data_IF_294804264057
#
_entry.id   IF_294804264057
#
_cell.length_a   1.000
_cell.length_b   1.000
_cell.length_c   1.000
_cell.angle_alpha   90.00
_cell.angle_beta   90.00
_cell.angle_gamma   90.00
#
_symmetry.space_group_name_H-M   'P 1'
#
loop_
_entity.id
_entity.type
_entity.pdbx_description
1 polymer ?
#
# COMPACT_ATOMS: atom_id res chain seq x y z
N UNK A 1 -5.60 1.00 4.22
CA UNK A 1 -5.70 0.05 5.33
C UNK A 1 -7.35 -1.20 4.79
N UNK A 2 -7.03 -2.49 5.43
CA UNK A 2 -7.96 -3.32 5.08
C UNK A 2 -8.32 -4.01 6.66
N UNK A 3 -9.47 -4.43 6.62
CA UNK A 3 -9.54 -5.04 8.19
C UNK A 3 -9.78 -6.40 7.22
N UNK A 4 -8.97 -7.32 8.24
CA UNK A 4 -9.37 -8.62 7.95
C UNK A 4 -10.43 -9.49 8.73
N UNK A 5 -11.02 -9.90 7.20
CA UNK A 5 -12.73 -10.79 7.78
C UNK A 5 -13.75 -10.24 6.34
N UNK A 6 -14.94 -10.20 6.39
CA UNK A 6 -15.85 -10.31 6.25
C UNK A 6 -16.60 -9.34 6.48
N UNK A 7 -17.57 -8.60 6.07
CA UNK A 7 -18.48 -7.79 6.40
C UNK A 7 -18.11 -6.21 6.75
N UNK A 8 -19.42 -6.02 7.52
CA UNK A 8 -19.54 -4.31 7.70
C UNK A 8 -18.63 -4.05 8.93
N UNK A 9 -18.66 -5.01 9.81
CA UNK A 9 -17.53 -4.91 11.10
C UNK A 9 -16.06 -4.27 11.08
N UNK A 10 -15.63 -5.41 9.68
CA UNK A 10 -14.14 -5.25 8.91
C UNK A 10 -13.99 -3.68 8.49
N UNK A 11 -15.15 -3.12 8.04
CA UNK A 11 -15.54 -2.28 6.94
C UNK A 11 -15.09 -1.02 8.23
N UNK A 12 -16.01 -1.41 9.70
CA UNK A 12 -15.78 -0.50 10.43
C UNK A 12 -14.64 -0.02 11.44
N UNK A 13 -14.06 -1.40 11.32
CA UNK A 13 -12.49 -0.98 11.69
C UNK A 13 -11.73 -0.93 10.99
N UNK A 14 -11.50 -0.78 9.63
CA UNK A 14 -10.77 -0.23 8.74
C UNK A 14 -10.68 1.42 8.62
N UNK A 15 -11.91 1.62 8.53
CA UNK A 15 -12.70 3.05 8.66
C UNK A 15 -11.94 3.72 9.93
N UNK A 16 -12.57 3.13 10.75
CA UNK A 16 -11.76 3.86 12.68
C UNK A 16 -10.46 4.12 12.49
N UNK A 17 -9.94 2.79 12.06
CA UNK A 17 -8.20 3.12 12.13
C UNK A 17 -8.22 4.32 11.24
N UNK A 18 -8.57 4.38 9.93
CA UNK A 18 -7.82 5.72 9.34
C UNK A 18 -7.94 6.82 9.85
N UNK A 19 -9.41 7.01 10.09
CA UNK A 19 -10.11 8.31 10.86
C UNK A 19 -8.91 8.58 12.16
N UNK A 20 -8.43 7.34 12.67
CA UNK A 20 -7.70 7.94 13.98
C UNK A 20 -6.44 8.68 13.86
N UNK A 21 -5.71 7.57 12.51
CA UNK A 21 -4.38 7.45 12.37
C UNK A 21 -4.35 9.55 11.29
N UNK A 22 -5.61 9.73 10.68
CA UNK A 22 -5.53 11.27 9.92
C UNK A 22 -5.75 12.38 11.14
N UNK A 23 -6.13 11.76 12.28
CA UNK A 23 -6.27 12.60 13.72
C UNK A 23 -4.90 13.07 14.05
N UNK A 24 -4.57 11.88 14.67
CA UNK A 24 -3.27 11.98 14.91
C UNK A 24 -1.72 12.61 14.09
N UNK A 25 -1.84 12.55 12.38
CA UNK A 25 -0.98 13.01 11.69
C UNK A 25 -1.52 14.51 11.72
N UNK A 26 -2.85 14.44 11.76
CA UNK A 26 -3.15 16.63 11.65
C UNK A 26 -2.48 16.97 12.98
N UNK A 27 -2.67 16.25 14.36
CA UNK A 27 -1.83 16.61 15.41
C UNK A 27 -0.53 16.88 15.58
N UNK A 28 0.15 16.44 14.67
CA UNK A 28 1.86 16.38 14.47
C UNK A 28 2.72 15.39 15.11
N UNK A 29 2.10 13.75 15.24
CA UNK A 29 2.70 13.37 15.46
C UNK A 29 3.11 12.60 14.00
N UNK A 30 4.56 11.70 14.28
CA UNK A 30 5.07 11.09 13.42
C UNK A 30 4.41 10.42 12.87
N UNK A 31 4.51 9.66 11.59
CA UNK A 31 3.46 8.57 11.26
C UNK A 31 3.78 7.19 11.81
N UNK A 32 5.13 6.57 12.23
CA UNK A 32 5.42 5.67 12.96
C UNK A 32 4.97 5.99 14.45
N UNK A 33 4.84 7.03 14.97
CA UNK A 33 4.12 7.08 16.40
C UNK A 33 2.93 7.05 16.27
N UNK A 34 2.04 7.31 15.37
CA UNK A 34 0.98 7.18 15.36
C UNK A 34 0.57 5.88 14.99
N UNK A 35 0.92 5.16 14.11
CA UNK A 35 0.68 3.58 13.39
C UNK A 35 0.91 2.90 15.02
N UNK A 36 2.10 3.12 16.00
CA UNK A 36 2.33 2.66 17.28
C UNK A 36 1.68 2.64 17.94
N UNK A 37 1.18 3.92 18.54
CA UNK A 37 -0.23 4.22 19.16
C UNK A 37 -1.80 3.28 18.95
N UNK A 38 -1.62 3.28 17.61
CA UNK A 38 -3.18 2.94 16.97
C UNK A 38 -2.78 1.20 17.02
N UNK A 39 -1.98 0.67 16.83
CA UNK A 39 -1.54 -0.99 16.95
C UNK A 39 -1.71 -1.09 18.23
N UNK A 40 -1.17 -0.62 19.07
CA UNK A 40 -1.65 -0.94 20.72
C UNK A 40 -2.79 -0.81 21.27
N UNK A 41 -3.54 0.15 20.63
CA UNK A 41 -4.97 0.91 20.90
C UNK A 41 -5.85 -0.44 20.34
N UNK A 42 -5.33 -1.03 19.40
CA UNK A 42 -6.74 -1.61 18.73
C UNK A 42 -6.17 -3.48 19.37
N UNK A 43 -5.07 -3.67 19.33
CA UNK A 43 -4.02 -4.84 19.97
C UNK A 43 -4.98 -5.18 21.48
N UNK A 44 -5.17 -4.34 22.41
CA UNK A 44 -5.44 -4.37 24.16
C UNK A 44 -6.52 -4.26 23.87
N UNK A 45 -8.05 -3.40 22.99
CA UNK A 45 -9.44 -4.00 23.30
C UNK A 45 -9.50 -5.31 23.18
N UNK A 46 -10.14 -5.76 24.83
CA UNK A 46 -11.48 -6.59 24.45
C UNK A 46 -12.41 -6.72 23.24
N UNK A 47 -12.56 -5.58 22.94
CA UNK A 47 -13.47 -5.67 21.56
C UNK A 47 -12.72 -6.31 20.07
N UNK A 48 -12.58 -7.67 20.60
CA UNK A 48 -13.00 -8.38 19.14
C UNK A 48 -12.36 -8.04 18.26
N UNK A 49 -10.53 -7.94 18.36
CA UNK A 49 -9.56 -7.19 17.35
C UNK A 49 -9.69 -8.09 16.29
N UNK A 50 -10.52 -7.18 15.20
CA UNK A 50 -10.41 -7.61 13.88
C UNK A 50 -8.91 -6.57 13.51
N UNK A 51 -8.01 -7.47 12.96
CA UNK A 51 -6.39 -7.05 12.48
C UNK A 51 -6.98 -5.89 11.15
N UNK A 52 -5.86 -5.03 11.19
CA UNK A 52 -5.93 -4.17 10.16
C UNK A 52 -4.53 -4.12 9.62
N UNK A 53 -4.71 -4.68 8.04
CA UNK A 53 -3.53 -4.32 7.44
C UNK A 53 -3.43 -2.91 7.26
N UNK A 54 -2.53 -2.36 7.24
CA UNK A 54 -1.48 -1.19 6.74
C UNK A 54 -1.01 -0.99 5.74
N UNK A 55 -0.92 -0.14 4.50
CA UNK A 55 0.41 0.22 3.48
C UNK A 55 0.06 2.18 3.31
N UNK A 56 0.99 2.52 3.95
CA UNK A 56 0.97 3.71 3.68
C UNK A 56 2.29 4.16 3.01
N UNK A 57 2.03 5.04 2.46
CA UNK A 57 3.24 6.17 1.90
C UNK A 57 3.25 7.37 2.27
N UNK A 58 3.98 8.28 2.54
CA UNK A 58 4.63 9.32 3.15
C UNK A 58 5.15 10.29 2.12
N UNK A 59 5.36 11.00 1.22
CA UNK A 59 6.08 11.64 -0.11
C UNK A 59 6.46 12.97 0.67
N UNK A 60 7.93 13.38 0.91
CA UNK A 60 8.56 14.46 0.85
C UNK A 60 8.64 14.89 -0.90
N UNK A 61 8.39 15.94 -1.12
CA UNK A 61 8.24 16.88 -2.35
C UNK A 61 9.43 17.21 -2.43
N UNK A 62 9.87 17.76 -1.33
CA UNK A 62 11.24 18.95 -1.67
C UNK A 62 12.65 17.89 -1.53
N UNK A 63 12.86 16.88 -0.24
CA UNK A 63 13.47 15.88 -0.36
C UNK A 63 13.53 14.86 -1.95
N UNK A 64 12.63 14.84 -2.62
CA UNK A 64 12.01 13.95 -3.34
C UNK A 64 12.43 12.17 -2.91
N UNK A 65 11.61 12.55 -1.35
CA UNK A 65 11.71 10.85 -1.03
C UNK A 65 10.25 10.34 -0.61
N UNK A 66 10.51 8.95 -0.62
CA UNK A 66 8.77 8.52 -0.22
C UNK A 66 9.29 7.71 1.18
N UNK A 67 8.42 7.81 2.17
CA UNK A 67 8.74 6.61 2.73
C UNK A 67 7.22 5.97 3.39
N UNK A 68 7.81 4.41 3.46
CA UNK A 68 6.63 3.51 3.13
C UNK A 68 6.70 2.93 4.75
N UNK A 69 5.60 2.61 5.15
CA UNK A 69 5.29 2.23 6.47
C UNK A 69 4.32 0.89 6.25
N UNK A 70 4.53 -0.65 6.70
CA UNK A 70 3.49 -1.45 6.53
C UNK A 70 3.31 -2.20 7.66
N UNK A 71 2.11 -2.91 7.59
CA UNK A 71 2.18 -3.92 8.92
C UNK A 71 0.67 -4.89 8.09
N UNK A 72 1.17 -6.39 7.61
CA UNK A 72 0.36 -6.84 7.15
C UNK A 72 -0.11 -6.77 5.72
N UNK A 73 0.62 -5.89 4.88
CA UNK A 73 -0.18 -5.65 3.85
C UNK A 73 0.68 -6.76 2.73
N UNK A 74 0.15 -6.34 1.20
CA UNK A 74 1.30 -6.70 0.21
C UNK A 74 2.02 -5.58 -0.40
N UNK A 75 2.84 -6.29 -1.00
CA UNK A 75 3.90 -5.75 -1.55
C UNK A 75 3.77 -4.61 -2.36
N UNK A 76 4.24 -3.46 -2.35
CA UNK A 76 4.30 -1.92 -2.97
C UNK A 76 5.52 -1.49 -3.87
N UNK A 77 5.36 -1.30 -5.32
CA UNK A 77 6.18 -1.28 -6.19
C UNK A 77 6.14 -0.36 -6.97
N UNK A 78 7.78 0.38 -6.70
CA UNK A 78 8.40 1.43 -7.52
C UNK A 78 8.84 1.17 -9.21
N UNK A 79 8.23 1.50 -9.77
CA UNK A 79 8.62 1.36 -11.27
C UNK A 79 9.47 2.93 -12.16
N UNK A 80 11.12 2.59 -11.69
CA UNK A 80 11.53 3.78 -12.59
C UNK A 80 11.62 4.11 -13.86
N UNK A 81 12.11 5.25 -14.05
CA UNK A 81 11.84 5.74 -15.94
C UNK A 81 12.21 4.85 -16.49
N UNK A 82 13.36 4.11 -16.48
CA UNK A 82 13.79 2.68 -17.51
C UNK A 82 13.48 1.58 -17.63
N UNK A 83 11.97 1.33 -16.81
CA UNK A 83 11.56 -0.08 -16.57
C UNK A 83 11.80 -0.57 -15.44
N UNK A 84 12.74 -0.26 -14.75
CA UNK A 84 13.19 -1.45 -13.34
C UNK A 84 12.30 -1.18 -12.51
N UNK A 85 11.59 -2.18 -11.85
CA UNK A 85 10.75 -2.44 -10.71
C UNK A 85 11.97 -3.04 -9.43
N UNK A 86 11.22 -2.01 -8.43
CA UNK A 86 11.68 -2.03 -7.04
C UNK A 86 10.48 -2.74 -6.10
N UNK A 87 10.40 -4.01 -5.41
CA UNK A 87 9.54 -4.10 -4.80
C UNK A 87 9.78 -3.80 -2.84
N UNK A 88 8.77 -2.97 -2.13
CA UNK A 88 8.92 -2.73 -0.87
C UNK A 88 8.47 -3.48 0.01
N UNK A 89 8.54 -5.12 0.14
CA UNK A 89 7.93 -5.79 0.90
C UNK A 89 7.34 -5.03 2.36
N UNK A 90 6.84 -6.06 3.32
CA UNK A 90 6.30 -5.92 4.37
C UNK A 90 6.24 -7.49 5.22
N UNK A 91 6.75 -7.90 6.40
CA UNK A 91 6.87 -9.32 6.87
C UNK A 91 6.58 -8.91 8.48
N UNK A 92 5.71 -7.48 8.79
CA UNK A 92 5.55 -7.50 9.76
C UNK A 92 4.03 -7.96 10.14
N UNK A 93 3.05 -8.08 11.02
CA UNK A 93 1.59 -8.76 11.37
C UNK A 93 0.86 -7.32 11.15
N UNK A 94 -0.51 -7.62 10.74
CA UNK A 94 -1.34 -6.61 10.63
C UNK A 94 -1.11 -5.76 12.08
N UNK A 95 -2.01 -4.66 12.17
CA UNK A 95 -2.08 -4.08 13.13
C UNK A 95 -3.22 -4.57 13.75
N UNK A 96 -3.30 -4.53 15.37
CA UNK A 96 -4.15 -5.09 16.19
C UNK A 96 -3.98 -6.67 16.61
N UNK A 97 -2.87 -6.86 16.27
CA UNK A 97 -2.76 -8.87 16.23
C UNK A 97 -1.68 -8.85 17.85
N UNK A 98 -0.90 -7.54 17.87
CA UNK A 98 0.00 -8.20 19.00
C UNK A 98 0.59 -6.42 19.27
N UNK A 99 0.23 -5.86 20.49
CA UNK A 99 0.63 -4.97 20.95
C UNK A 99 2.03 -4.74 21.16
N UNK A 100 3.23 -3.84 20.60
CA UNK A 100 4.17 -3.32 20.13
C UNK A 100 4.86 -4.34 18.99
N UNK A 101 4.55 -4.37 17.93
CA UNK A 101 4.67 -4.96 16.72
C UNK A 101 5.50 -4.20 15.95
N UNK A 102 6.38 -4.70 15.72
CA UNK A 102 7.15 -4.04 14.26
C UNK A 102 6.58 -3.24 13.23
N UNK A 103 6.55 -1.81 13.20
CA UNK A 103 6.29 -1.67 11.64
C UNK A 103 7.29 -1.29 10.92
N UNK A 104 6.98 -2.20 9.69
CA UNK A 104 8.14 -1.91 8.63
C UNK A 104 7.97 -0.49 8.17
N UNK A 105 9.29 -0.34 8.08
CA UNK A 105 9.37 1.33 7.50
C UNK A 105 10.89 1.03 6.24
N UNK A 106 10.52 1.47 5.62
CA UNK A 106 11.92 1.61 4.25
C UNK A 106 11.40 3.13 3.19
N UNK A 107 12.63 3.47 3.49
CA UNK A 107 12.49 4.98 2.75
C UNK A 107 13.34 5.04 1.01
N UNK A 108 12.73 5.64 0.13
CA UNK A 108 13.54 5.40 -1.11
C UNK A 108 13.39 6.72 -1.28
N UNK A 109 14.89 6.91 -2.20
CA UNK A 109 14.60 8.13 -2.87
C UNK A 109 13.82 7.93 -4.51
N UNK A 110 13.06 8.83 -4.72
CA UNK A 110 12.36 9.03 -5.47
C UNK A 110 13.20 10.08 -7.27
N UNK A 111 12.88 9.67 -8.23
CA UNK A 111 13.51 10.38 -9.70
C UNK A 111 12.17 10.69 -10.17
N UNK A 112 12.58 12.03 -11.17
CA UNK A 112 11.67 11.84 -12.54
C UNK A 112 11.52 10.83 -12.93
N UNK A 113 10.20 10.94 -13.03
CA UNK A 113 9.63 9.54 -14.36
C UNK A 113 9.41 8.26 -13.10
N UNK A 114 9.58 8.43 -12.28
CA UNK A 114 9.53 7.34 -11.26
C UNK A 114 7.88 7.19 -11.20
N UNK A 115 7.20 6.03 -10.51
CA UNK A 115 6.01 5.63 -10.90
C UNK A 115 5.94 5.11 -9.28
N UNK A 116 5.06 4.93 -7.82
CA UNK A 116 4.84 4.36 -7.14
C UNK A 116 3.27 3.55 -7.50
N UNK A 117 3.32 2.18 -7.01
CA UNK A 117 2.05 0.98 -7.38
C UNK A 117 1.69 0.82 -6.02
N UNK A 118 0.88 0.72 -5.64
CA UNK A 118 -0.01 0.49 -4.38
C UNK A 118 -1.50 -0.13 -4.66
N UNK A 119 -1.30 -1.42 -4.00
CA UNK A 119 -2.66 -2.03 -4.41
C UNK A 119 -3.27 -2.92 -3.10
N UNK A 120 -4.25 -3.64 -2.83
CA UNK A 120 -5.18 -4.12 -1.92
C UNK A 120 -4.63 -5.61 -2.39
N UNK A 121 -4.81 -6.32 -1.34
CA UNK A 121 -4.48 -7.93 -1.35
C UNK A 121 -5.43 -8.42 -2.56
N UNK A 122 -6.91 -8.24 -2.78
CA UNK A 122 -7.64 -8.93 -3.90
C UNK A 122 -6.78 -8.81 -4.79
N UNK A 123 -6.21 -7.93 -5.38
CA UNK A 123 -5.39 -7.52 -6.48
C UNK A 123 -4.38 -8.82 -6.92
N UNK A 124 -3.45 -9.14 -5.48
CA UNK A 124 -2.80 -10.08 -6.14
C UNK A 124 -3.36 -11.75 -5.75
N UNK A 125 -4.37 -11.60 -5.07
CA UNK A 125 -4.69 -12.75 -4.29
C UNK A 125 -5.91 -13.64 -5.98
N UNK A 126 -6.28 -12.44 -7.07
CA UNK A 126 -6.76 -13.26 -7.60
C UNK A 126 -5.74 -13.83 -9.03
N UNK A 127 -4.44 -13.60 -8.36
CA UNK A 127 -3.50 -13.92 -9.44
C UNK A 127 -3.21 -15.62 -9.27
N UNK A 128 -3.73 -16.39 -10.07
CA UNK A 128 -3.51 -18.16 -10.30
C UNK A 128 -1.64 -18.44 -10.18
N UNK A 129 -0.84 -17.50 -9.57
CA UNK A 129 0.54 -18.13 -9.48
C UNK A 129 1.08 -18.33 -8.11
N UNK A 130 1.84 -19.36 -8.29
CA UNK A 130 2.53 -19.67 -7.05
C UNK A 130 3.37 -18.23 -6.53
N UNK A 131 3.78 -18.11 -7.47
CA UNK A 131 4.94 -16.54 -6.36
C UNK A 131 4.11 -15.44 -7.38
N UNK A 132 3.23 -14.63 -6.60
CA UNK A 132 2.50 -13.86 -7.31
C UNK A 132 2.80 -12.82 -7.17
N UNK A 133 3.88 -12.11 -6.15
CA UNK A 133 4.50 -10.90 -6.03
C UNK A 133 5.87 -10.80 -7.22
N UNK A 134 6.35 -11.54 -7.62
CA UNK A 134 7.28 -12.07 -8.92
C UNK A 134 6.02 -11.69 -10.11
N UNK A 135 5.21 -12.42 -10.44
CA UNK A 135 4.58 -12.24 -11.21
C UNK A 135 4.05 -11.21 -12.11
N UNK A 136 3.42 -10.21 -10.68
CA UNK A 136 3.15 -8.62 -10.72
C UNK A 136 4.39 -7.60 -10.96
N UNK A 137 5.27 -8.17 -10.63
CA UNK A 137 6.81 -7.16 -10.65
C UNK A 137 6.99 -7.77 -12.10
N UNK A 138 6.78 -8.57 -12.76
CA UNK A 138 7.48 -8.87 -14.05
C UNK A 138 6.10 -8.09 -15.22
N UNK A 139 4.94 -8.27 -15.06
CA UNK A 139 4.09 -7.48 -15.20
C UNK A 139 4.11 -6.07 -15.13
N UNK A 140 4.51 -5.54 -14.19
CA UNK A 140 4.79 -4.19 -14.14
C UNK A 140 5.59 -3.45 -15.20
N UNK A 141 6.70 -4.93 -14.96
CA UNK A 141 7.97 -4.30 -16.04
C UNK A 141 7.87 -4.03 -17.18
N UNK A 142 6.88 -4.77 -17.97
CA UNK A 142 6.57 -4.97 -18.87
C UNK A 142 5.28 -3.65 -19.39
N UNK A 143 5.09 -3.28 -18.77
CA UNK A 143 3.79 -1.95 -19.09
C UNK A 143 4.80 -0.89 -19.43
N UNK A 144 4.50 -0.84 -20.34
CA UNK A 144 4.71 0.77 -21.49
C UNK A 144 4.11 1.97 -21.39
N UNK A 145 2.92 2.02 -20.48
CA UNK A 145 1.96 3.20 -20.54
C UNK A 145 2.98 4.37 -19.41
N UNK A 146 2.42 5.66 -19.89
CA UNK A 146 3.04 6.53 -18.97
C UNK A 146 2.18 7.19 -17.88
N UNK A 147 1.01 7.29 -18.35
CA UNK A 147 -0.42 7.68 -17.16
C UNK A 147 -0.40 6.75 -16.18
N UNK A 148 -0.68 7.18 -15.05
CA UNK A 148 -0.47 6.88 -13.85
C UNK A 148 -1.99 5.74 -14.00
N UNK A 149 -3.34 6.45 -14.69
CA UNK A 149 -4.19 5.59 -14.49
C UNK A 149 -4.52 4.52 -15.74
N UNK A 150 -3.52 4.80 -16.76
CA UNK A 150 -3.93 3.49 -17.73
C UNK A 150 -2.58 2.70 -17.16
N UNK A 151 -1.64 2.78 -16.17
CA UNK A 151 -0.71 1.96 -15.60
C UNK A 151 -2.00 0.86 -14.55
N UNK A 152 -2.73 1.65 -14.11
CA UNK A 152 -3.36 0.90 -13.09
C UNK A 152 -4.45 0.11 -13.40
N UNK A 153 -5.44 0.61 -14.32
CA UNK A 153 -6.04 0.29 -15.66
C UNK A 153 -5.86 -1.24 -16.37
N UNK A 154 -4.55 -0.95 -16.51
CA UNK A 154 -3.40 -1.93 -17.51
C UNK A 154 -3.36 -3.36 -16.32
N UNK A 155 -2.70 -3.26 -14.57
CA UNK A 155 -3.18 -3.93 -14.12
C UNK A 155 -4.36 -4.86 -13.80
N UNK A 156 -5.24 -3.98 -13.63
CA UNK A 156 -6.55 -4.59 -13.45
C UNK A 156 -7.15 -5.28 -14.60
N UNK A 157 -6.85 -4.79 -15.62
CA UNK A 157 -6.94 -5.86 -17.01
C UNK A 157 -6.56 -7.01 -16.61
N UNK A 158 -5.41 -7.00 -16.86
CA UNK A 158 -4.54 -8.26 -16.71
C UNK A 158 -5.14 -9.23 -15.78
N UNK A 159 -5.23 -8.55 -14.15
CA UNK A 159 -6.18 -9.36 -13.08
C UNK A 159 -6.74 -10.62 -13.49
N UNK A 160 -8.14 -9.15 -14.13
CA UNK A 160 -9.22 -9.79 -14.95
C UNK A 160 -9.28 -10.50 -15.46
N UNK A 161 -8.34 -10.40 -16.45
CA UNK A 161 -8.59 -11.72 -16.59
C UNK A 161 -7.92 -13.46 -16.49
N UNK A 162 -7.38 -13.39 -15.47
CA UNK A 162 -7.26 -14.26 -14.77
C UNK A 162 -8.15 -14.90 -13.98
N UNK A 163 -9.01 -13.91 -13.31
CA UNK A 163 -10.51 -14.46 -12.35
C UNK A 163 -11.35 -13.25 -12.68
N UNK A 164 -12.48 -14.59 -13.59
CA UNK A 164 -13.70 -14.05 -13.72
C UNK A 164 -14.64 -13.98 -12.67
N UNK A 165 -14.26 -14.24 -11.11
CA UNK A 165 -14.98 -13.97 -10.19
C UNK A 165 -13.87 -13.77 -9.56
N UNK A 166 -14.43 -12.27 -9.54
CA UNK A 166 -13.85 -11.83 -8.25
C UNK A 166 -14.50 -11.58 -6.87
N UNK A 167 -13.55 -12.44 -6.40
CA UNK A 167 -13.34 -12.92 -5.12
C UNK A 167 -13.49 -11.71 -3.61
N UNK A 168 -12.54 -10.50 -3.87
CA UNK A 168 -12.48 -10.15 -2.78
C UNK A 168 -12.62 -8.08 -3.77
N UNK A 169 -12.74 -7.13 -3.00
CA UNK A 169 -11.94 -5.67 -3.45
C UNK A 169 -10.63 -5.68 -4.23
N UNK A 170 -10.64 -4.76 -5.18
CA UNK A 170 -10.00 -4.91 -6.27
C UNK A 170 -9.63 -3.27 -6.22
N UNK A 171 -8.16 -2.74 -5.41
CA UNK A 171 -7.77 -1.57 -5.53
C UNK A 171 -6.38 -1.23 -6.17
N UNK A 172 -6.07 -0.28 -7.25
CA UNK A 172 -4.62 -0.21 -7.20
C UNK A 172 -4.72 1.37 -7.26
N UNK A 173 -3.40 1.44 -6.98
CA UNK A 173 -3.33 3.46 -6.16
C UNK A 173 -2.02 3.81 -7.31
N UNK A 174 -2.02 4.25 -8.33
CA UNK A 174 -0.93 4.66 -9.12
C UNK A 174 -0.31 6.18 -9.09
N UNK A 175 0.91 6.11 -8.49
CA UNK A 175 1.15 7.97 -8.37
C UNK A 175 2.43 7.94 -9.14
N UNK A 176 2.71 8.95 -9.77
CA UNK A 176 3.79 9.30 -10.95
C UNK A 176 4.56 10.52 -10.25
N UNK A 177 5.48 10.34 -10.19
CA UNK A 177 6.72 11.59 -9.76
C UNK A 177 7.48 12.40 -10.89
N UNK A 178 7.05 13.59 -10.78
CA UNK A 178 7.94 14.72 -11.76
C UNK A 178 8.20 15.76 -11.54
N UNK A 179 9.56 16.62 -11.81
CA UNK A 179 9.80 17.49 -11.28
C UNK A 179 8.92 18.63 -12.33
N UNK A 180 8.87 19.36 -11.58
CA UNK A 180 8.32 20.90 -12.35
C UNK A 180 9.56 21.53 -12.64
N UNK A 181 9.85 21.58 -14.11
CA UNK A 181 10.59 22.45 -14.57
C UNK A 181 10.59 23.83 -14.16
N UNK A 182 10.71 24.56 -13.31
CA UNK A 182 10.36 25.86 -13.71
C UNK A 182 10.68 26.43 -14.89
N UNK A 183 9.89 26.74 -15.81
CA UNK A 183 10.48 27.10 -17.19
C UNK A 183 11.22 28.16 -17.58
N UNK A 184 11.97 28.37 -18.11
CA UNK A 184 13.13 29.37 -18.37
C UNK A 184 12.27 30.04 -19.94
#
# INVERSE_FOLDING_TARGET
>A
ADGMGCGSTADEYSTRFIELLEHFLDAGFSEESALGLLNDTFADNDMSGIPVTIDMCSINEYEGKADFFKMGAVPSFIKSRDGMVRVVEASSLPAGVISGSIIDHESVELKDGDYIIMMSDGVLDALPFYDKEKHMKELIEGIEERMPQAIAERILSEVYFYDEKIADDMTVLVTGIWRIRNGE
#
